data_IF_430112307702
#
_entry.id   IF_430112307702
#
_cell.length_a   1.000
_cell.length_b   1.000
_cell.length_c   1.000
_cell.angle_alpha   90.00
_cell.angle_beta   90.00
_cell.angle_gamma   90.00
#
_symmetry.space_group_name_H-M   'P 1'
#
loop_
_entity.id
_entity.type
_entity.pdbx_description
1 polymer ?
#
# COMPACT_ATOMS: atom_id res chain seq x y z
N UNK A 1 39.78 -43.77 -41.24
CA UNK A 1 39.41 -43.50 -40.00
C UNK A 1 39.59 -42.44 -40.05
N UNK A 2 38.18 -41.01 -39.75
CA UNK A 2 38.00 -39.89 -40.27
C UNK A 2 36.95 -39.74 -38.91
N UNK A 3 37.53 -38.86 -37.75
CA UNK A 3 37.00 -38.31 -36.96
C UNK A 3 35.70 -37.47 -36.75
N UNK A 4 34.45 -38.01 -36.33
CA UNK A 4 33.05 -37.69 -35.60
C UNK A 4 33.31 -37.06 -34.18
N UNK A 5 33.52 -36.17 -33.79
CA UNK A 5 33.46 -35.69 -32.39
C UNK A 5 33.72 -34.39 -31.95
N UNK A 6 33.15 -33.48 -32.69
CA UNK A 6 32.78 -32.21 -32.81
C UNK A 6 31.53 -31.39 -33.05
N UNK A 7 30.60 -32.38 -32.20
CA UNK A 7 28.84 -31.23 -31.66
C UNK A 7 28.19 -31.48 -31.24
N UNK A 8 29.12 -32.09 -29.46
CA UNK A 8 27.98 -32.05 -28.47
C UNK A 8 29.20 -31.10 -27.20
N UNK A 9 29.14 -29.16 -27.82
CA UNK A 9 29.83 -28.61 -26.90
C UNK A 9 29.68 -27.05 -27.06
N UNK A 10 27.53 -27.11 -27.33
CA UNK A 10 27.27 -25.87 -27.82
C UNK A 10 25.65 -25.96 -27.24
N UNK A 11 25.31 -27.02 -26.44
CA UNK A 11 23.83 -27.23 -25.96
C UNK A 11 24.30 -26.48 -24.40
N UNK A 12 25.44 -26.99 -23.94
CA UNK A 12 25.30 -26.55 -22.41
C UNK A 12 25.51 -25.14 -21.94
N UNK A 13 26.11 -24.60 -22.82
CA UNK A 13 26.22 -22.72 -22.86
C UNK A 13 25.21 -22.01 -22.54
N UNK A 14 23.89 -22.36 -23.62
CA UNK A 14 23.00 -21.39 -23.59
C UNK A 14 22.02 -21.79 -22.27
N UNK A 15 21.95 -23.59 -21.83
CA UNK A 15 21.23 -23.19 -20.46
C UNK A 15 21.46 -22.37 -19.19
N UNK A 16 22.92 -22.60 -19.00
CA UNK A 16 23.64 -21.91 -18.14
C UNK A 16 23.39 -20.47 -17.79
N UNK A 17 23.36 -20.12 -18.95
CA UNK A 17 23.16 -18.26 -19.39
C UNK A 17 21.51 -18.19 -18.89
N UNK A 18 20.63 -18.92 -19.03
CA UNK A 18 18.98 -18.45 -19.19
C UNK A 18 18.76 -19.03 -17.76
N UNK A 19 19.20 -19.67 -16.96
CA UNK A 19 19.02 -20.25 -15.92
C UNK A 19 19.52 -19.01 -14.59
N UNK A 20 20.66 -18.35 -14.63
CA UNK A 20 21.55 -17.35 -13.91
C UNK A 20 20.47 -15.99 -14.34
N UNK A 21 20.03 -15.84 -15.76
CA UNK A 21 19.24 -14.96 -15.81
C UNK A 21 17.67 -14.69 -14.92
N UNK A 22 17.12 -15.75 -15.36
CA UNK A 22 15.91 -16.51 -14.16
C UNK A 22 15.87 -16.24 -12.69
N UNK A 23 16.98 -16.62 -12.42
CA UNK A 23 17.54 -16.54 -10.78
C UNK A 23 17.73 -14.84 -10.09
N UNK A 24 18.11 -14.66 -11.15
CA UNK A 24 18.30 -12.48 -10.82
C UNK A 24 17.10 -11.76 -11.06
N UNK A 25 15.95 -12.19 -12.35
CA UNK A 25 14.59 -12.21 -12.20
C UNK A 25 13.77 -12.30 -10.87
N UNK A 26 13.96 -13.57 -10.61
CA UNK A 26 13.15 -13.67 -9.20
C UNK A 26 13.86 -13.16 -8.31
N UNK A 27 14.61 -12.79 -7.89
CA UNK A 27 15.83 -12.13 -6.90
C UNK A 27 15.45 -11.07 -6.97
N UNK A 28 14.79 -9.98 -8.04
CA UNK A 28 14.44 -8.89 -8.01
C UNK A 28 13.04 -8.77 -7.41
N UNK A 29 12.78 -9.77 -8.24
CA UNK A 29 10.91 -9.65 -8.05
C UNK A 29 10.52 -9.57 -6.36
N UNK A 30 11.41 -10.95 -5.80
CA UNK A 30 11.38 -10.90 -4.36
C UNK A 30 11.51 -9.96 -3.24
N UNK A 31 12.78 -9.18 -4.15
CA UNK A 31 13.11 -8.17 -3.13
C UNK A 31 11.73 -6.71 -3.20
N UNK A 32 11.74 -6.65 -4.33
CA UNK A 32 10.60 -5.64 -4.48
C UNK A 32 9.24 -5.98 -3.71
N UNK A 33 8.73 -6.94 -3.87
CA UNK A 33 8.06 -7.42 -2.89
C UNK A 33 8.29 -7.36 -1.48
N UNK A 34 9.23 -7.76 -1.08
CA UNK A 34 9.51 -7.47 0.36
C UNK A 34 9.72 -5.82 0.71
N UNK A 35 10.26 -5.52 0.02
CA UNK A 35 10.41 -4.14 0.17
C UNK A 35 8.96 -3.34 0.23
N UNK A 36 7.92 -3.13 -0.75
CA UNK A 36 6.86 -2.99 -0.72
C UNK A 36 6.07 -3.00 -0.17
N UNK A 37 6.09 -4.90 1.18
CA UNK A 37 5.48 -5.29 2.05
C UNK A 37 6.08 -4.27 3.55
N UNK A 38 7.59 -4.18 3.59
CA UNK A 38 8.13 -3.05 4.62
C UNK A 38 7.46 -1.91 4.51
N UNK A 39 7.39 -0.90 3.36
CA UNK A 39 6.83 0.26 3.27
C UNK A 39 5.37 0.12 3.41
N UNK A 40 4.87 -0.89 2.72
CA UNK A 40 3.26 -0.76 3.76
C UNK A 40 3.21 -0.58 5.36
N UNK A 41 3.64 -1.55 5.85
CA UNK A 41 4.03 -1.68 7.41
C UNK A 41 4.28 -0.35 7.86
N UNK A 42 5.42 0.26 7.69
CA UNK A 42 5.92 1.64 8.43
C UNK A 42 5.19 2.36 7.84
N UNK A 43 4.44 3.11 7.21
CA UNK A 43 3.53 3.70 6.57
C UNK A 43 1.90 3.28 7.47
N UNK A 44 1.65 2.22 7.68
CA UNK A 44 0.57 2.25 8.22
C UNK A 44 0.59 2.58 9.72
N UNK A 45 1.52 1.81 10.17
CA UNK A 45 2.15 2.14 11.48
C UNK A 45 2.43 3.72 11.90
N UNK A 46 3.09 4.40 11.28
CA UNK A 46 3.36 5.51 11.36
C UNK A 46 1.79 6.23 11.13
N UNK A 47 0.66 5.96 10.43
CA UNK A 47 -0.48 6.43 10.48
C UNK A 47 -1.22 6.67 12.10
N UNK A 48 -1.53 4.93 12.16
CA UNK A 48 -1.49 4.56 13.25
C UNK A 48 -1.75 5.00 14.84
N UNK A 49 -0.27 5.24 14.82
CA UNK A 49 0.45 6.29 16.05
C UNK A 49 1.18 7.42 15.87
N UNK A 50 0.34 8.19 14.99
CA UNK A 50 0.56 9.85 15.13
C UNK A 50 -0.64 10.44 15.91
N UNK A 51 0.05 11.83 16.42
CA UNK A 51 -0.82 12.40 17.03
C UNK A 51 -1.64 13.96 16.10
N UNK A 52 -1.72 13.24 14.72
CA UNK A 52 -2.52 13.83 13.76
C UNK A 52 -3.53 14.47 13.83
N UNK A 53 -4.93 14.27 14.64
CA UNK A 53 -5.65 14.81 14.88
C UNK A 53 -5.98 15.18 16.06
N UNK A 54 -5.03 15.24 17.10
CA UNK A 54 -5.04 15.90 18.53
C UNK A 54 -3.95 16.94 18.34
N UNK A 55 -3.58 16.80 17.50
CA UNK A 55 -2.18 18.08 18.00
C UNK A 55 -2.81 19.31 17.01
N UNK A 56 -2.97 20.39 18.23
CA UNK A 56 -3.88 21.43 17.45
C UNK A 56 -2.70 22.28 15.94
N UNK A 57 -1.66 21.92 16.24
CA UNK A 57 -0.81 22.31 15.29
C UNK A 57 -0.89 22.18 13.63
N UNK A 58 -1.25 20.73 13.85
CA UNK A 58 -1.59 20.17 12.41
C UNK A 58 -3.31 20.24 11.73
N UNK A 59 -4.00 21.04 13.02
CA UNK A 59 -4.99 21.81 12.33
C UNK A 59 -4.68 23.29 11.69
N UNK A 60 -3.75 24.16 12.36
CA UNK A 60 -3.08 25.16 12.24
C UNK A 60 -2.62 24.85 10.65
N UNK A 61 -1.59 24.11 10.56
CA UNK A 61 -0.81 23.56 9.12
C UNK A 61 -1.70 24.08 7.71
N UNK A 62 -3.12 23.21 8.40
CA UNK A 62 -4.29 23.62 6.98
C UNK A 62 -4.83 24.86 6.80
N UNK A 63 -4.41 25.54 7.76
CA UNK A 63 -5.44 26.92 8.21
C UNK A 63 -6.96 26.82 9.20
N UNK A 64 -6.60 25.51 10.09
CA UNK A 64 -7.90 24.88 10.17
C UNK A 64 -7.92 25.52 11.84
N UNK A 65 -9.22 25.96 12.10
CA UNK A 65 -9.16 25.14 13.71
C UNK A 65 -9.10 23.75 14.44
N UNK A 66 -9.07 23.06 15.73
CA UNK A 66 -9.33 22.13 15.81
C UNK A 66 -11.17 21.51 15.59
N UNK A 67 -11.33 20.78 15.43
CA UNK A 67 -12.54 19.90 15.54
C UNK A 67 -12.92 19.70 17.27
N UNK A 68 -14.05 19.63 17.21
CA UNK A 68 -14.54 19.18 18.86
C UNK A 68 -13.86 17.64 19.46
N UNK A 69 -13.77 17.46 20.41
CA UNK A 69 -12.71 16.37 20.67
C UNK A 69 -13.87 14.78 20.06
N UNK A 70 -14.67 14.91 20.47
CA UNK A 70 -15.70 13.96 19.68
C UNK A 70 -15.71 13.77 18.70
N UNK A 71 -15.50 14.47 17.52
CA UNK A 71 -15.01 14.62 16.02
C UNK A 71 -13.71 13.81 15.72
N UNK A 72 -13.22 14.14 16.77
CA UNK A 72 -11.60 13.64 16.80
C UNK A 72 -10.89 12.66 17.13
N UNK A 73 -11.93 11.87 18.30
CA UNK A 73 -12.37 10.96 18.19
C UNK A 73 -12.97 9.16 17.63
N UNK A 74 -13.84 10.24 16.30
CA UNK A 74 -14.04 9.88 15.64
C UNK A 74 -13.56 9.32 13.98
N UNK A 75 -12.56 10.79 13.90
CA UNK A 75 -11.65 10.60 13.04
C UNK A 75 -10.64 9.45 13.14
N UNK A 76 -9.93 9.48 14.70
CA UNK A 76 -9.03 8.51 15.24
C UNK A 76 -9.78 7.00 14.86
N UNK A 77 -10.66 6.73 15.18
CA UNK A 77 -11.81 5.68 15.00
C UNK A 77 -11.63 4.73 13.79
N UNK A 78 -12.22 5.95 12.82
CA UNK A 78 -12.42 5.82 11.55
C UNK A 78 -10.84 5.71 10.41
N UNK A 79 -9.65 6.26 10.68
CA UNK A 79 -8.51 5.65 10.68
C UNK A 79 -7.95 4.37 10.39
N UNK A 80 -8.08 4.16 12.17
CA UNK A 80 -7.83 2.78 12.63
C UNK A 80 -8.25 1.38 11.71
N UNK A 81 -10.00 1.50 12.29
CA UNK A 81 -10.59 0.76 11.73
C UNK A 81 -10.16 0.49 9.94
N UNK A 82 -10.38 1.54 9.13
CA UNK A 82 -10.28 1.76 7.81
C UNK A 82 -8.14 0.78 7.92
N UNK A 83 -7.77 0.76 8.15
CA UNK A 83 -6.37 0.39 8.57
C UNK A 83 -6.19 -0.61 8.74
N UNK A 84 -6.65 -1.53 9.63
CA UNK A 84 -7.21 -2.69 10.03
C UNK A 84 -7.68 -3.49 8.56
N UNK A 85 -8.74 -3.07 8.22
CA UNK A 85 -9.60 -3.48 6.60
C UNK A 85 -8.16 -3.65 5.88
N UNK A 86 -7.56 -2.56 5.66
CA UNK A 86 -6.73 -2.42 4.20
C UNK A 86 -5.93 -3.34 4.22
N UNK A 87 -5.15 -3.58 5.94
CA UNK A 87 -3.96 -4.71 5.87
C UNK A 87 -4.75 -6.29 5.61
N UNK A 88 -5.45 -6.92 5.63
CA UNK A 88 -6.32 -7.95 5.45
C UNK A 88 -6.18 -7.95 3.72
N UNK A 89 -6.91 -7.15 3.16
CA UNK A 89 -6.83 -6.67 1.65
C UNK A 89 -5.13 -6.53 0.92
N UNK A 90 -4.95 -6.10 1.15
CA UNK A 90 -3.63 -6.10 1.35
C UNK A 90 -2.75 -7.58 1.28
N UNK A 91 -3.03 -8.37 2.40
CA UNK A 91 -2.24 -9.27 2.67
C UNK A 91 -2.98 -10.76 2.37
N UNK A 92 -4.29 -10.38 1.64
CA UNK A 92 -4.77 -11.51 0.57
C UNK A 92 -4.14 -12.31 -0.29
N UNK A 93 -4.34 -13.57 -0.95
CA UNK A 93 -3.73 -14.15 -2.38
C UNK A 93 -4.89 -13.46 -2.98
N UNK A 94 -4.87 -12.50 -3.98
CA UNK A 94 -5.83 -12.02 -4.07
C UNK A 94 -4.83 -10.72 -5.96
N UNK A 95 -6.04 -10.86 -6.41
CA UNK A 95 -5.36 -10.46 -7.88
C UNK A 95 -5.50 -9.10 -7.40
N UNK A 96 -5.25 -8.17 -8.51
CA UNK A 96 -5.40 -6.58 -8.38
C UNK A 96 -6.61 -5.90 -8.22
N UNK A 97 -6.99 -6.85 -9.45
CA UNK A 97 -8.92 -5.93 -9.58
C UNK A 97 -9.95 -6.31 -8.13
N UNK A 98 -9.88 -7.23 -7.85
CA UNK A 98 -10.46 -7.64 -6.54
C UNK A 98 -10.46 -6.98 -5.40
N UNK A 99 -8.73 -6.46 -5.15
CA UNK A 99 -8.64 -6.08 -3.95
C UNK A 99 -9.09 -4.38 -4.52
N UNK A 100 -8.77 -3.55 -5.69
CA UNK A 100 -9.16 -2.20 -5.53
C UNK A 100 -10.58 -2.50 -5.10
N UNK A 101 -11.84 -2.59 -5.61
CA UNK A 101 -13.10 -3.14 -5.18
C UNK A 101 -12.99 -2.98 -3.43
N UNK A 102 -12.64 -4.04 -3.31
CA UNK A 102 -12.45 -4.13 -1.50
C UNK A 102 -12.08 -2.53 -0.97
N UNK A 103 -11.43 -2.33 -1.81
CA UNK A 103 -10.90 -0.82 -0.85
C UNK A 103 -11.19 0.11 -1.43
N UNK A 104 -11.90 0.34 -2.29
CA UNK A 104 -13.17 1.32 -2.75
C UNK A 104 -14.65 1.06 -1.94
N UNK A 105 -14.93 -0.29 -1.65
CA UNK A 105 -16.11 -0.68 -0.55
C UNK A 105 -15.64 0.09 0.92
N UNK A 106 -14.36 -0.43 1.41
CA UNK A 106 -13.92 0.58 3.06
C UNK A 106 -13.99 1.62 2.57
N UNK A 107 -13.54 2.45 2.21
CA UNK A 107 -14.02 3.99 1.86
C UNK A 107 -15.09 4.33 1.57
N UNK A 108 -16.01 3.68 1.31
CA UNK A 108 -17.40 4.13 1.14
C UNK A 108 -18.08 3.55 2.24
N UNK A 109 -17.50 3.11 3.50
CA UNK A 109 -17.83 2.68 5.07
C UNK A 109 -17.33 4.00 6.42
N UNK A 110 -16.15 5.07 5.49
CA UNK A 110 -15.84 6.08 6.30
C UNK A 110 -17.33 6.95 6.83
N UNK A 111 -17.01 7.74 8.10
CA UNK A 111 -18.32 8.12 8.06
C UNK A 111 -18.60 9.41 7.71
N UNK A 112 -18.61 9.86 6.42
CA UNK A 112 -18.87 10.60 5.48
C UNK A 112 -19.96 11.62 5.86
N UNK A 113 -21.09 10.78 6.23
CA UNK A 113 -22.36 11.51 6.12
C UNK A 113 -21.82 12.13 7.70
N UNK A 114 -21.07 12.05 8.63
CA UNK A 114 -20.80 12.51 10.01
C UNK A 114 -19.96 14.03 9.93
N UNK A 115 -19.24 14.24 9.12
CA UNK A 115 -17.74 14.47 8.93
C UNK A 115 -18.39 16.25 7.92
N UNK A 116 -17.82 17.06 8.36
CA UNK A 116 -17.68 18.17 7.37
C UNK A 116 -17.23 18.15 6.58
N UNK A 117 -16.69 19.22 5.53
CA UNK A 117 -15.69 19.03 4.74
C UNK A 117 -14.27 19.25 4.73
N UNK A 118 -13.56 20.33 5.71
CA UNK A 118 -12.84 20.21 6.55
C UNK A 118 -12.37 18.71 6.86
N UNK A 119 -13.06 18.00 7.82
CA UNK A 119 -13.10 16.93 8.33
C UNK A 119 -13.05 15.73 7.24
N UNK A 120 -13.70 15.88 6.31
CA UNK A 120 -13.48 14.83 5.06
C UNK A 120 -12.37 15.09 4.08
N UNK A 121 -11.96 16.05 4.20
CA UNK A 121 -10.29 16.34 3.48
C UNK A 121 -9.45 15.94 4.36
N UNK A 122 -9.39 16.56 5.79
CA UNK A 122 -8.46 15.63 6.73
C UNK A 122 -8.27 14.55 6.86
N UNK A 123 -9.32 13.16 6.55
CA UNK A 123 -9.34 12.16 6.89
C UNK A 123 -8.82 11.31 5.50
N UNK A 124 -9.47 11.66 4.37
CA UNK A 124 -9.13 11.13 3.11
C UNK A 124 -7.05 11.83 2.78
N UNK A 125 -7.13 12.77 3.03
CA UNK A 125 -5.45 13.20 3.20
C UNK A 125 -4.50 12.04 4.14
N UNK A 126 -5.10 11.71 5.17
CA UNK A 126 -4.21 11.12 6.46
C UNK A 126 -4.32 9.63 5.81
N UNK A 127 -5.34 9.13 5.02
CA UNK A 127 -5.38 7.89 4.83
C UNK A 127 -4.65 7.59 2.92
N UNK A 128 -4.68 8.73 2.41
CA UNK A 128 -4.05 8.73 1.09
C UNK A 128 -2.50 7.61 1.04
N UNK A 129 -2.03 8.01 1.93
CA UNK A 129 -0.53 7.27 2.27
C UNK A 129 -0.77 6.18 2.36
N UNK A 130 -1.52 5.01 2.95
CA UNK A 130 -1.62 3.74 3.15
C UNK A 130 -2.41 3.11 1.96
N UNK A 131 -3.06 3.87 1.28
CA UNK A 131 -4.00 3.46 -0.11
C UNK A 131 -2.72 3.49 -1.29
N UNK A 132 -1.79 4.44 -1.15
CA UNK A 132 -0.37 4.21 -2.23
C UNK A 132 0.16 3.32 -1.95
N UNK A 133 0.67 3.23 -0.27
CA UNK A 133 1.33 2.10 0.14
C UNK A 133 0.91 0.81 -0.12
N UNK A 134 -0.21 0.35 -0.59
CA UNK A 134 -0.83 -0.52 -0.47
C UNK A 134 -1.07 -0.71 -1.87
N UNK A 135 -0.46 0.05 -3.12
CA UNK A 135 -0.40 -0.23 -4.53
C UNK A 135 -1.68 0.07 -5.25
N UNK A 136 -2.58 1.23 -4.54
CA UNK A 136 -3.68 2.13 -5.23
C UNK A 136 -3.55 3.44 -5.59
N UNK A 137 -4.12 4.31 -6.49
CA UNK A 137 -3.94 5.64 -6.60
C UNK A 137 -5.06 6.16 -6.18
N UNK A 138 -4.68 6.98 -4.35
CA UNK A 138 -5.45 7.42 -3.69
C UNK A 138 -6.77 8.74 -4.90
N UNK A 139 -6.41 9.09 -5.54
CA UNK A 139 -7.29 9.85 -6.56
C UNK A 139 -8.38 9.21 -7.67
N UNK A 140 -8.19 8.08 -7.51
CA UNK A 140 -9.29 6.84 -8.03
C UNK A 140 -10.44 6.57 -6.98
N UNK A 141 -10.12 6.59 -5.88
CA UNK A 141 -10.83 5.82 -4.34
C UNK A 141 -11.42 6.81 -4.34
N UNK A 142 -11.23 8.01 -3.44
CA UNK A 142 -11.47 8.80 -3.12
C UNK A 142 -12.54 9.64 -3.89
#
# INVERSE_FOLDING_TARGET
MKSTFTIILLFLIFSSCNEEKRKYETKKETLLTVMNQKNFKITVEKIRTSNTFVDPKNWAARGLNPSEQSIILKLRKATNDFLDKLEKIYSANEDSEPKYKEVSNIVDELPWDELDTEEKEFLADELAPAIKAAGFDPSTIF
#
